data_IF_581928599184
#
_entry.id   IF_581928599184
#
_cell.length_a   1.000
_cell.length_b   1.000
_cell.length_c   1.000
_cell.angle_alpha   90.00
_cell.angle_beta   90.00
_cell.angle_gamma   90.00
#
_symmetry.space_group_name_H-M   'P 1'
#
loop_
_entity.id
_entity.type
_entity.pdbx_description
1 polymer ?
2 branched ?
3 branched ?
4 branched ?
5 non-polymer ?
6 non-polymer ?
7 water ?
#
# COMPACT_ATOMS: atom_id res chain seq x y z
N UNK A 91 -33.67 -10.83 -16.63
CA UNK A 91 -32.35 -10.33 -16.09
C UNK A 91 -31.22 -10.79 -17.02
N UNK A 92 -30.50 -9.84 -17.64
CA UNK A 92 -29.37 -10.14 -18.55
C UNK A 92 -28.14 -10.56 -17.74
N UNK A 93 -27.70 -9.75 -16.78
CA UNK A 93 -26.58 -10.05 -15.85
C UNK A 93 -27.07 -9.99 -14.40
N UNK A 94 -26.91 -11.07 -13.65
CA UNK A 94 -27.30 -11.14 -12.22
C UNK A 94 -26.03 -10.99 -11.37
N UNK A 95 -26.03 -9.99 -10.48
CA UNK A 95 -24.98 -9.85 -9.42
C UNK A 95 -25.66 -10.16 -8.08
N UNK A 96 -25.08 -11.07 -7.30
CA UNK A 96 -25.60 -11.41 -5.96
C UNK A 96 -24.54 -11.05 -4.91
N UNK A 97 -24.94 -10.25 -3.93
CA UNK A 97 -24.12 -9.90 -2.73
C UNK A 97 -24.74 -10.59 -1.52
N UNK A 98 -23.91 -11.25 -0.72
CA UNK A 98 -24.36 -11.96 0.49
C UNK A 98 -23.56 -11.44 1.68
N UNK A 99 -24.14 -10.53 2.46
CA UNK A 99 -23.50 -9.91 3.65
C UNK A 99 -23.33 -10.96 4.77
N UNK A 100 -23.93 -12.14 4.67
CA UNK A 100 -23.77 -13.21 5.69
C UNK A 100 -22.56 -14.10 5.36
N UNK A 101 -21.98 -13.97 4.16
CA UNK A 101 -20.76 -14.68 3.75
C UNK A 101 -19.59 -13.70 3.74
N UNK A 102 -18.77 -13.74 4.78
CA UNK A 102 -17.83 -12.66 5.14
C UNK A 102 -16.39 -13.19 5.14
N UNK A 103 -15.46 -12.37 4.66
CA UNK A 103 -14.07 -12.80 4.38
C UNK A 103 -13.15 -11.85 5.15
N UNK A 104 -12.11 -11.36 4.49
CA UNK A 104 -11.01 -10.64 5.19
C UNK A 104 -11.43 -9.20 5.50
N UNK A 105 -10.79 -8.62 6.51
CA UNK A 105 -10.89 -7.18 6.85
C UNK A 105 -10.05 -6.37 5.87
N UNK A 106 -10.34 -5.09 5.78
CA UNK A 106 -9.59 -4.13 4.92
C UNK A 106 -8.95 -3.10 5.84
N UNK A 107 -7.65 -2.87 5.64
CA UNK A 107 -6.91 -1.77 6.30
C UNK A 107 -6.87 -0.53 5.41
N UNK A 108 -6.79 -0.71 4.09
CA UNK A 108 -6.97 0.43 3.20
C UNK A 108 -6.09 0.39 1.96
N UNK A 109 -5.79 1.57 1.47
CA UNK A 109 -5.22 1.80 0.13
C UNK A 109 -4.25 2.98 0.24
N UNK A 110 -3.21 2.97 -0.56
CA UNK A 110 -2.34 4.16 -0.61
C UNK A 110 -1.16 3.98 -1.50
N UNK A 111 -0.07 4.62 -1.12
CA UNK A 111 1.13 4.73 -1.97
C UNK A 111 2.33 5.09 -1.10
N UNK A 112 3.49 5.18 -1.73
CA UNK A 112 4.72 5.70 -1.13
C UNK A 112 5.08 7.04 -1.77
N UNK A 113 5.90 7.81 -1.07
CA UNK A 113 6.58 9.00 -1.64
C UNK A 113 8.06 8.91 -1.27
N UNK A 114 8.61 7.71 -1.28
CA UNK A 114 10.03 7.45 -0.95
C UNK A 114 10.97 8.02 -2.03
N UNK A 115 12.27 7.95 -1.74
CA UNK A 115 13.37 8.40 -2.64
C UNK A 115 13.14 9.85 -3.09
N UNK A 116 12.79 10.70 -2.11
CA UNK A 116 12.61 12.18 -2.23
C UNK A 116 11.38 12.56 -3.07
N UNK A 117 10.51 11.63 -3.46
CA UNK A 117 9.32 12.00 -4.28
C UNK A 117 8.35 12.84 -3.45
N UNK A 118 8.38 12.74 -2.13
CA UNK A 118 7.58 13.58 -1.23
C UNK A 118 7.91 15.04 -1.50
N UNK A 119 9.17 15.33 -1.83
CA UNK A 119 9.62 16.72 -2.10
C UNK A 119 8.89 17.28 -3.32
N UNK A 120 8.62 16.43 -4.32
CA UNK A 120 7.91 16.87 -5.56
C UNK A 120 6.56 17.50 -5.19
N UNK A 121 5.84 16.89 -4.26
CA UNK A 121 4.49 17.37 -3.85
C UNK A 121 4.62 18.76 -3.22
N UNK A 122 5.74 19.05 -2.55
CA UNK A 122 5.96 20.33 -1.84
C UNK A 122 6.67 21.35 -2.73
N UNK A 123 6.70 21.13 -4.04
CA UNK A 123 7.13 22.17 -5.02
C UNK A 123 8.58 22.08 -5.46
N UNK A 124 9.28 20.96 -5.28
CA UNK A 124 10.72 20.82 -5.65
C UNK A 124 10.93 21.23 -7.12
N UNK A 125 10.00 20.86 -8.00
CA UNK A 125 10.13 21.08 -9.45
C UNK A 125 9.13 22.14 -9.94
N UNK A 126 8.66 23.01 -9.06
CA UNK A 126 7.87 24.18 -9.47
C UNK A 126 6.38 24.07 -9.23
N UNK A 127 5.89 23.04 -8.55
CA UNK A 127 4.45 22.94 -8.24
C UNK A 127 4.03 24.15 -7.39
N UNK A 128 2.96 24.83 -7.78
CA UNK A 128 2.43 26.01 -7.04
C UNK A 128 1.87 25.57 -5.69
N UNK A 129 1.85 26.46 -4.67
CA UNK A 129 1.14 26.17 -3.43
C UNK A 129 -0.30 25.67 -3.66
N UNK A 130 -1.03 26.28 -4.61
CA UNK A 130 -2.38 25.80 -4.96
C UNK A 130 -2.34 24.30 -5.30
N UNK A 131 -1.44 23.89 -6.17
CA UNK A 131 -1.44 22.49 -6.67
C UNK A 131 -0.79 21.55 -5.65
N UNK A 132 0.07 22.06 -4.79
CA UNK A 132 0.57 21.26 -3.62
C UNK A 132 -0.63 20.82 -2.80
N UNK A 133 -1.48 21.75 -2.40
CA UNK A 133 -2.67 21.44 -1.56
C UNK A 133 -3.70 20.64 -2.36
N UNK A 134 -3.81 20.86 -3.68
CA UNK A 134 -4.73 20.10 -4.54
C UNK A 134 -4.32 18.62 -4.57
N UNK A 135 -3.02 18.39 -4.73
CA UNK A 135 -2.49 16.99 -4.82
C UNK A 135 -2.68 16.30 -3.48
N UNK A 136 -2.41 17.00 -2.36
CA UNK A 136 -2.61 16.42 -1.01
C UNK A 136 -4.11 16.10 -0.79
N UNK A 137 -5.01 16.95 -1.27
CA UNK A 137 -6.47 16.69 -1.18
C UNK A 137 -6.85 15.50 -2.08
N UNK A 138 -6.34 15.40 -3.30
CA UNK A 138 -6.64 14.25 -4.19
C UNK A 138 -6.22 12.96 -3.49
N UNK A 139 -5.06 12.97 -2.85
CA UNK A 139 -4.49 11.74 -2.26
C UNK A 139 -5.21 11.41 -0.94
N UNK A 140 -5.44 12.38 -0.04
CA UNK A 140 -5.74 12.06 1.37
C UNK A 140 -7.11 12.53 1.85
N UNK A 141 -7.81 13.37 1.10
CA UNK A 141 -9.16 13.85 1.49
C UNK A 141 -10.22 12.85 1.01
N UNK A 142 -10.95 12.23 1.91
CA UNK A 142 -12.09 11.33 1.58
C UNK A 142 -13.17 12.11 0.82
N UNK A 143 -13.40 13.37 1.19
CA UNK A 143 -14.47 14.21 0.58
C UNK A 143 -13.98 14.78 -0.75
N UNK A 144 -12.75 15.28 -0.85
CA UNK A 144 -12.26 15.98 -2.07
C UNK A 144 -11.48 15.04 -3.01
N UNK A 145 -11.14 13.83 -2.58
CA UNK A 145 -10.22 12.96 -3.35
C UNK A 145 -10.43 11.50 -3.05
N UNK A 146 -9.34 10.75 -3.04
CA UNK A 146 -9.31 9.28 -2.91
C UNK A 146 -9.42 8.85 -1.44
N UNK A 147 -9.09 9.75 -0.51
CA UNK A 147 -9.02 9.39 0.91
C UNK A 147 -8.13 8.18 1.11
N UNK A 148 -6.91 8.20 0.55
CA UNK A 148 -5.92 7.13 0.85
C UNK A 148 -5.73 7.03 2.38
N UNK A 149 -5.59 5.81 2.89
CA UNK A 149 -5.54 5.55 4.35
C UNK A 149 -4.20 4.95 4.78
N UNK A 150 -3.30 4.64 3.86
CA UNK A 150 -1.94 4.11 4.17
C UNK A 150 -0.91 4.94 3.40
N UNK A 151 0.13 5.38 4.10
CA UNK A 151 1.32 6.02 3.51
C UNK A 151 2.51 5.15 3.89
N UNK A 152 3.22 4.67 2.88
CA UNK A 152 4.44 3.85 3.08
C UNK A 152 5.65 4.76 2.94
N UNK A 153 6.36 4.95 4.05
CA UNK A 153 7.56 5.81 4.11
C UNK A 153 8.82 4.95 4.17
N UNK A 154 9.88 5.44 3.54
CA UNK A 154 11.23 4.87 3.63
C UNK A 154 11.95 5.30 4.89
N UNK A 155 12.47 4.34 5.62
CA UNK A 155 13.45 4.58 6.71
C UNK A 155 14.80 4.66 6.03
N UNK A 156 15.34 5.87 5.85
CA UNK A 156 16.53 6.08 5.00
C UNK A 156 17.76 5.39 5.56
N UNK A 157 18.59 4.82 4.68
CA UNK A 157 19.85 4.13 5.03
C UNK A 157 21.10 4.95 4.64
N UNK A 158 20.93 6.09 3.96
CA UNK A 158 22.08 6.78 3.32
C UNK A 158 22.74 7.78 4.27
N UNK A 159 24.00 8.09 3.99
CA UNK A 159 24.76 9.08 4.78
C UNK A 159 24.79 10.43 4.06
N UNK A 160 24.01 10.62 3.00
CA UNK A 160 23.81 11.93 2.36
C UNK A 160 22.40 11.98 1.75
N UNK A 161 22.03 13.14 1.22
CA UNK A 161 20.76 13.36 0.51
C UNK A 161 21.03 13.73 -0.96
N UNK A 162 22.17 13.30 -1.51
CA UNK A 162 22.46 13.48 -2.96
C UNK A 162 21.55 12.57 -3.79
N UNK A 163 21.58 12.72 -5.12
CA UNK A 163 20.64 12.07 -6.07
C UNK A 163 19.25 11.93 -5.42
N UNK A 164 18.70 10.72 -5.34
CA UNK A 164 17.34 10.51 -4.77
C UNK A 164 17.46 9.75 -3.44
N UNK A 165 18.62 9.82 -2.78
CA UNK A 165 18.88 9.02 -1.56
C UNK A 165 17.99 9.51 -0.42
N UNK A 166 17.61 8.57 0.43
CA UNK A 166 16.91 8.86 1.70
C UNK A 166 17.97 8.79 2.80
N UNK A 167 18.24 9.91 3.46
CA UNK A 167 19.30 9.95 4.51
C UNK A 167 18.79 9.28 5.80
N UNK A 168 19.75 8.75 6.55
CA UNK A 168 19.56 7.95 7.77
C UNK A 168 19.57 8.83 9.02
N UNK A 169 18.86 8.42 10.06
CA UNK A 169 18.99 9.01 11.43
C UNK A 169 20.36 8.65 12.02
N UNK A 170 21.05 7.66 11.49
CA UNK A 170 22.35 7.23 12.06
C UNK A 170 23.34 7.09 10.91
N UNK A 171 23.75 8.19 10.27
CA UNK A 171 24.55 8.11 9.03
C UNK A 171 25.96 7.53 9.22
N UNK A 172 26.54 7.73 10.39
CA UNK A 172 27.96 7.36 10.68
C UNK A 172 28.01 6.31 11.79
N UNK A 173 28.84 5.30 11.58
CA UNK A 173 29.05 4.19 12.52
C UNK A 173 29.37 4.73 13.91
N UNK A 174 28.82 4.15 14.98
CA UNK A 174 29.24 4.47 16.34
C UNK A 174 30.54 3.78 16.73
N UNK A 175 31.13 3.01 15.81
CA UNK A 175 32.46 2.37 15.97
C UNK A 175 32.35 0.89 16.28
N UNK A 176 31.35 0.48 17.07
CA UNK A 176 31.08 -0.93 17.42
C UNK A 176 29.60 -1.07 17.75
N UNK A 177 29.02 -2.29 17.65
CA UNK A 177 27.61 -2.48 17.98
C UNK A 177 27.20 -2.03 19.40
N UNK A 178 28.10 -2.13 20.38
CA UNK A 178 27.81 -1.80 21.80
C UNK A 178 28.06 -0.31 22.09
N UNK A 179 28.62 0.44 21.14
CA UNK A 179 28.93 1.88 21.34
C UNK A 179 27.62 2.68 21.33
N UNK A 180 27.58 3.81 22.03
CA UNK A 180 26.38 4.67 22.08
C UNK A 180 26.15 5.28 20.70
N UNK A 181 25.00 5.01 20.04
CA UNK A 181 24.76 5.60 18.74
C UNK A 181 24.52 7.10 18.81
N UNK A 182 24.91 7.79 17.75
CA UNK A 182 24.60 9.23 17.57
C UNK A 182 23.49 9.36 16.53
N UNK A 183 22.33 9.80 16.96
CA UNK A 183 21.13 9.88 16.10
C UNK A 183 20.83 11.33 15.76
N UNK A 184 20.48 11.58 14.51
CA UNK A 184 20.09 12.93 14.03
C UNK A 184 18.66 12.85 13.50
N UNK A 185 17.80 13.74 13.99
CA UNK A 185 16.40 13.88 13.53
C UNK A 185 16.21 15.25 12.89
N UNK A 186 15.93 15.27 11.60
CA UNK A 186 15.85 16.55 10.83
C UNK A 186 14.41 17.02 10.67
N UNK A 187 13.43 16.33 11.27
CA UNK A 187 11.99 16.70 11.12
C UNK A 187 11.66 16.77 9.64
N UNK A 188 12.24 15.90 8.81
CA UNK A 188 12.10 15.98 7.34
C UNK A 188 12.01 14.59 6.70
N UNK A 189 13.00 13.70 6.90
CA UNK A 189 13.00 12.31 6.36
C UNK A 189 12.71 12.37 4.85
N UNK A 190 13.50 13.15 4.10
CA UNK A 190 13.39 13.27 2.62
C UNK A 190 11.98 13.72 2.21
N UNK A 191 11.38 14.63 2.98
CA UNK A 191 10.02 15.16 2.71
C UNK A 191 8.90 14.31 3.30
N UNK A 192 9.20 13.12 3.78
CA UNK A 192 8.14 12.17 4.21
C UNK A 192 7.54 12.64 5.54
N UNK A 193 8.28 13.40 6.35
CA UNK A 193 7.72 13.84 7.65
C UNK A 193 6.64 14.89 7.41
N UNK A 194 6.91 16.02 6.72
CA UNK A 194 5.83 16.97 6.45
C UNK A 194 4.69 16.35 5.61
N UNK A 195 5.00 15.43 4.72
CA UNK A 195 3.96 14.70 3.99
C UNK A 195 3.07 13.97 4.98
N UNK A 196 3.65 13.23 5.92
CA UNK A 196 2.91 12.47 6.95
C UNK A 196 2.01 13.41 7.75
N UNK A 197 2.52 14.60 8.08
CA UNK A 197 1.70 15.60 8.83
C UNK A 197 0.50 16.02 7.99
N UNK A 198 0.71 16.31 6.70
CA UNK A 198 -0.39 16.75 5.81
C UNK A 198 -1.40 15.63 5.60
N UNK A 199 -0.95 14.37 5.49
CA UNK A 199 -1.86 13.23 5.27
C UNK A 199 -2.71 13.01 6.53
N UNK A 200 -2.06 13.03 7.70
CA UNK A 200 -2.75 12.89 9.01
C UNK A 200 -3.74 14.05 9.21
N UNK A 201 -3.38 15.28 8.82
CA UNK A 201 -4.30 16.44 8.94
C UNK A 201 -5.59 16.18 8.16
N UNK A 202 -5.51 15.40 7.08
CA UNK A 202 -6.66 15.08 6.21
C UNK A 202 -7.32 13.76 6.61
N UNK A 203 -6.84 13.10 7.68
CA UNK A 203 -7.53 11.91 8.24
C UNK A 203 -6.78 10.61 8.08
N UNK A 204 -5.61 10.59 7.45
CA UNK A 204 -4.90 9.31 7.19
C UNK A 204 -4.57 8.61 8.49
N UNK A 205 -5.06 7.37 8.73
CA UNK A 205 -4.72 6.67 9.97
C UNK A 205 -3.37 5.95 10.00
N UNK A 206 -2.95 5.34 8.90
CA UNK A 206 -1.86 4.33 8.91
C UNK A 206 -0.63 4.84 8.20
N UNK A 207 0.48 4.83 8.93
CA UNK A 207 1.84 5.12 8.42
C UNK A 207 2.67 3.86 8.56
N UNK A 208 3.10 3.35 7.42
CA UNK A 208 3.95 2.14 7.31
C UNK A 208 5.37 2.58 7.00
N UNK A 209 6.24 2.53 7.99
CA UNK A 209 7.67 2.83 7.80
C UNK A 209 8.41 1.54 7.43
N UNK A 210 9.14 1.55 6.32
CA UNK A 210 9.81 0.34 5.79
C UNK A 210 11.26 0.71 5.48
N UNK A 211 12.22 -0.09 5.93
CA UNK A 211 13.64 0.11 5.57
C UNK A 211 14.00 -0.69 4.33
N UNK A 212 14.68 -0.10 3.35
CA UNK A 212 15.25 -0.84 2.21
C UNK A 212 16.54 -1.54 2.63
N UNK A 213 17.27 -0.97 3.58
CA UNK A 213 18.55 -1.52 4.07
C UNK A 213 18.81 -1.00 5.46
N UNK A 214 19.55 -1.75 6.25
CA UNK A 214 20.29 -1.19 7.41
C UNK A 214 21.35 -0.23 6.89
N UNK A 215 21.84 0.70 7.73
CA UNK A 215 23.00 1.49 7.34
C UNK A 215 24.15 0.54 6.98
N UNK A 216 25.02 0.98 6.05
CA UNK A 216 26.09 0.14 5.46
C UNK A 216 26.98 -0.48 6.53
N UNK A 217 27.34 0.25 7.57
CA UNK A 217 28.31 -0.20 8.61
C UNK A 217 27.73 -1.34 9.43
N UNK A 218 26.43 -1.65 9.29
CA UNK A 218 25.79 -2.79 10.03
C UNK A 218 25.78 -4.06 9.17
N UNK A 219 26.35 -4.02 7.97
CA UNK A 219 26.17 -5.11 6.96
C UNK A 219 27.51 -5.75 6.56
N UNK A 220 27.40 -6.98 6.07
CA UNK A 220 28.52 -7.83 5.61
C UNK A 220 29.35 -7.12 4.55
N UNK A 221 28.72 -6.37 3.64
CA UNK A 221 29.40 -5.69 2.51
C UNK A 221 29.74 -4.24 2.86
N UNK A 222 29.46 -3.79 4.09
CA UNK A 222 29.74 -2.41 4.57
C UNK A 222 29.16 -1.38 3.59
N UNK A 223 27.99 -1.68 3.02
CA UNK A 223 27.38 -0.85 1.94
C UNK A 223 25.87 -0.98 2.05
N UNK A 224 25.15 0.15 2.05
CA UNK A 224 23.67 0.13 1.96
C UNK A 224 23.22 -0.48 0.63
N UNK A 225 24.07 -0.47 -0.39
CA UNK A 225 23.72 -0.90 -1.77
C UNK A 225 24.16 -2.35 -2.02
N UNK A 226 23.68 -2.94 -3.12
CA UNK A 226 24.12 -4.26 -3.64
C UNK A 226 23.83 -5.35 -2.60
N UNK A 227 22.66 -5.31 -1.98
CA UNK A 227 22.21 -6.36 -1.04
C UNK A 227 23.24 -6.47 0.10
N UNK A 228 23.67 -7.68 0.43
CA UNK A 228 24.45 -7.89 1.67
C UNK A 228 23.53 -8.15 2.83
N UNK A 229 24.08 -8.53 3.96
CA UNK A 229 23.31 -9.07 5.10
C UNK A 229 23.62 -8.30 6.37
N UNK A 230 22.62 -8.17 7.22
CA UNK A 230 22.79 -7.64 8.58
C UNK A 230 23.81 -8.50 9.33
N UNK A 231 24.91 -7.90 9.77
CA UNK A 231 25.99 -8.60 10.52
C UNK A 231 25.42 -9.32 11.75
N UNK A 232 25.63 -10.64 11.84
CA UNK A 232 25.23 -11.43 13.01
C UNK A 232 24.02 -12.32 12.73
N UNK A 233 23.30 -12.08 11.64
CA UNK A 233 22.21 -12.94 11.13
C UNK A 233 22.80 -14.32 10.77
N UNK A 234 22.01 -15.39 10.91
CA UNK A 234 22.50 -16.79 10.76
C UNK A 234 23.28 -16.91 9.44
N UNK A 235 24.54 -17.37 9.52
CA UNK A 235 25.41 -17.61 8.35
C UNK A 235 26.20 -16.39 7.91
N UNK A 236 26.03 -15.24 8.57
CA UNK A 236 26.57 -13.95 8.08
C UNK A 236 27.23 -13.19 9.24
N UNK A 237 28.43 -13.61 9.61
CA UNK A 237 29.31 -12.93 10.61
C UNK A 237 30.06 -11.80 9.92
N UNK A 238 30.47 -10.80 10.70
CA UNK A 238 31.33 -9.67 10.26
C UNK A 238 32.44 -9.46 11.29
N UNK A 239 33.65 -9.04 10.87
CA UNK A 239 34.71 -8.70 11.83
C UNK A 239 34.33 -7.63 12.85
N UNK A 240 33.44 -6.69 12.49
CA UNK A 240 33.00 -5.57 13.39
C UNK A 240 32.02 -6.05 14.46
N UNK A 241 31.47 -7.26 14.32
CA UNK A 241 30.67 -7.89 15.38
C UNK A 241 29.22 -8.08 14.97
N UNK A 242 28.34 -8.19 15.96
CA UNK A 242 26.92 -8.58 15.77
C UNK A 242 26.07 -7.32 15.87
N UNK A 243 25.50 -6.89 14.75
CA UNK A 243 24.79 -5.59 14.68
C UNK A 243 23.27 -5.81 14.77
N UNK A 244 22.77 -7.02 15.08
CA UNK A 244 21.30 -7.26 15.02
C UNK A 244 20.58 -6.37 16.02
N UNK A 245 21.02 -6.32 17.27
CA UNK A 245 20.31 -5.52 18.29
C UNK A 245 20.44 -4.04 17.93
N UNK A 246 21.58 -3.63 17.37
CA UNK A 246 21.83 -2.22 16.98
C UNK A 246 20.80 -1.83 15.93
N UNK A 247 20.53 -2.71 14.96
CA UNK A 247 19.55 -2.40 13.89
C UNK A 247 18.16 -2.30 14.50
N UNK A 248 17.80 -3.19 15.42
CA UNK A 248 16.49 -3.14 16.11
C UNK A 248 16.37 -1.82 16.86
N UNK A 249 17.41 -1.42 17.59
CA UNK A 249 17.38 -0.17 18.39
C UNK A 249 17.25 1.04 17.45
N UNK A 250 17.89 0.96 16.29
CA UNK A 250 17.87 2.01 15.23
C UNK A 250 16.43 2.19 14.73
N UNK A 251 15.76 1.09 14.41
CA UNK A 251 14.38 1.18 13.89
C UNK A 251 13.45 1.73 14.98
N UNK A 252 13.63 1.30 16.22
CA UNK A 252 12.88 1.82 17.39
C UNK A 252 13.09 3.34 17.50
N UNK A 253 14.31 3.80 17.32
CA UNK A 253 14.62 5.25 17.44
C UNK A 253 13.94 6.01 16.31
N UNK A 254 13.89 5.49 15.09
CA UNK A 254 13.16 6.15 14.00
C UNK A 254 11.68 6.34 14.40
N UNK A 255 11.04 5.27 14.89
CA UNK A 255 9.60 5.29 15.32
C UNK A 255 9.45 6.29 16.47
N UNK A 256 10.39 6.37 17.39
CA UNK A 256 10.29 7.30 18.55
C UNK A 256 10.36 8.74 18.05
N UNK A 257 11.28 9.07 17.13
CA UNK A 257 11.37 10.46 16.61
C UNK A 257 10.03 10.86 15.99
N UNK A 258 9.39 9.97 15.22
CA UNK A 258 8.09 10.28 14.58
C UNK A 258 7.04 10.55 15.67
N UNK A 259 6.95 9.68 16.68
CA UNK A 259 5.91 9.79 17.75
C UNK A 259 6.14 11.06 18.56
N UNK A 260 7.39 11.35 18.88
CA UNK A 260 7.74 12.53 19.72
C UNK A 260 7.40 13.81 18.98
N UNK A 261 7.39 13.75 17.64
CA UNK A 261 7.12 14.90 16.75
C UNK A 261 5.64 14.95 16.36
N UNK A 262 4.80 14.13 17.00
CA UNK A 262 3.33 14.19 16.86
C UNK A 262 2.80 13.35 15.70
N UNK A 263 3.61 12.44 15.12
CA UNK A 263 3.20 11.62 13.94
C UNK A 263 3.52 10.16 14.21
N UNK A 264 2.74 9.44 15.02
CA UNK A 264 3.04 8.05 15.30
C UNK A 264 2.98 7.16 14.05
N UNK A 265 3.93 6.22 14.00
CA UNK A 265 4.02 5.16 12.96
C UNK A 265 3.18 3.99 13.46
N UNK A 266 2.36 3.40 12.58
CA UNK A 266 1.44 2.30 12.96
C UNK A 266 1.99 0.93 12.54
N UNK A 267 2.79 0.87 11.48
CA UNK A 267 3.29 -0.38 10.89
C UNK A 267 4.77 -0.22 10.61
N UNK A 268 5.55 -1.28 10.83
CA UNK A 268 7.03 -1.21 10.73
C UNK A 268 7.55 -2.45 10.01
N UNK A 269 8.40 -2.22 9.00
CA UNK A 269 9.10 -3.25 8.22
C UNK A 269 10.59 -2.96 8.17
N UNK A 270 11.43 -3.99 8.02
CA UNK A 270 12.89 -3.83 8.10
C UNK A 270 13.59 -4.31 6.84
N UNK A 271 12.85 -4.86 5.88
CA UNK A 271 13.36 -5.37 4.58
C UNK A 271 12.53 -4.79 3.44
N UNK A 272 13.13 -4.74 2.26
CA UNK A 272 12.42 -4.44 1.00
C UNK A 272 12.99 -5.38 -0.06
N UNK A 273 12.15 -6.21 -0.67
CA UNK A 273 12.59 -7.05 -1.82
C UNK A 273 13.94 -7.70 -1.52
N UNK A 274 14.04 -8.50 -0.43
CA UNK A 274 15.32 -9.08 -0.01
C UNK A 274 15.96 -9.97 -1.09
N UNK A 275 15.18 -10.42 -2.08
CA UNK A 275 15.64 -11.22 -3.25
C UNK A 275 16.56 -10.39 -4.15
N UNK A 276 16.40 -9.06 -4.18
CA UNK A 276 16.95 -8.19 -5.25
C UNK A 276 18.35 -7.69 -4.88
N UNK A 277 19.28 -7.82 -5.82
CA UNK A 277 20.67 -7.29 -5.71
C UNK A 277 20.77 -6.13 -6.71
N UNK A 278 20.72 -4.90 -6.21
CA UNK A 278 20.52 -3.67 -7.02
C UNK A 278 21.52 -2.59 -6.58
N UNK A 279 21.65 -1.54 -7.40
CA UNK A 279 22.61 -0.43 -7.19
C UNK A 279 22.16 0.50 -6.05
N UNK A 280 20.89 0.41 -5.63
CA UNK A 280 20.32 1.32 -4.61
C UNK A 280 20.12 0.51 -3.34
N UNK A 281 19.60 1.15 -2.29
CA UNK A 281 19.50 0.55 -0.95
C UNK A 281 18.79 -0.81 -1.07
N UNK A 282 19.43 -1.84 -0.53
CA UNK A 282 18.95 -3.24 -0.63
C UNK A 282 19.64 -4.06 0.46
N UNK A 283 19.02 -5.14 0.87
CA UNK A 283 19.55 -6.00 1.96
C UNK A 283 18.85 -7.36 1.87
N UNK A 284 19.65 -8.42 1.92
CA UNK A 284 19.18 -9.80 1.73
C UNK A 284 18.59 -10.40 2.98
N UNK A 285 17.90 -11.53 2.78
CA UNK A 285 17.34 -12.40 3.85
C UNK A 285 16.47 -13.45 3.17
N UNK A 286 16.64 -14.71 3.57
CA UNK A 286 15.64 -15.75 3.27
C UNK A 286 14.63 -15.77 4.42
N UNK A 287 13.65 -16.66 4.36
CA UNK A 287 12.58 -16.72 5.38
C UNK A 287 13.13 -16.91 6.78
N UNK A 288 14.09 -17.81 6.98
CA UNK A 288 14.56 -18.11 8.36
C UNK A 288 15.43 -16.94 8.88
N UNK A 289 16.18 -16.28 8.00
CA UNK A 289 17.01 -15.10 8.35
C UNK A 289 16.10 -13.93 8.73
N UNK A 290 15.04 -13.71 7.96
CA UNK A 290 14.01 -12.68 8.29
C UNK A 290 13.35 -13.03 9.63
N UNK A 291 12.96 -14.28 9.83
CA UNK A 291 12.29 -14.73 11.07
C UNK A 291 13.14 -14.40 12.30
N UNK A 292 14.44 -14.69 12.21
CA UNK A 292 15.43 -14.45 13.30
C UNK A 292 15.32 -12.97 13.74
N UNK A 293 15.29 -12.06 12.77
CA UNK A 293 15.28 -10.61 13.09
C UNK A 293 13.90 -10.17 13.57
N UNK A 294 12.81 -10.70 12.99
CA UNK A 294 11.43 -10.38 13.44
C UNK A 294 11.35 -10.58 14.96
N UNK A 295 11.85 -11.71 15.47
CA UNK A 295 11.77 -12.04 16.90
C UNK A 295 12.58 -11.03 17.73
N UNK A 296 13.78 -10.69 17.28
CA UNK A 296 14.62 -9.67 17.98
C UNK A 296 13.89 -8.32 18.00
N UNK A 297 13.37 -7.89 16.85
CA UNK A 297 12.68 -6.57 16.78
C UNK A 297 11.41 -6.60 17.63
N UNK A 298 10.62 -7.66 17.55
CA UNK A 298 9.38 -7.75 18.34
C UNK A 298 9.67 -7.70 19.83
N UNK A 299 10.70 -8.42 20.27
CA UNK A 299 11.12 -8.48 21.69
C UNK A 299 11.60 -7.08 22.14
N UNK A 300 12.30 -6.35 21.28
CA UNK A 300 12.81 -4.99 21.58
C UNK A 300 11.61 -4.06 21.79
N UNK A 301 10.66 -4.10 20.87
CA UNK A 301 9.48 -3.19 20.95
C UNK A 301 8.70 -3.48 22.24
N UNK A 302 8.53 -4.76 22.59
CA UNK A 302 7.81 -5.17 23.82
C UNK A 302 8.56 -4.63 25.04
N UNK A 303 9.88 -4.75 25.10
CA UNK A 303 10.72 -4.17 26.20
C UNK A 303 10.53 -2.66 26.29
N UNK A 304 10.44 -1.96 25.15
CA UNK A 304 10.31 -0.48 25.11
C UNK A 304 8.88 -0.02 25.38
N UNK A 305 7.90 -0.94 25.39
CA UNK A 305 6.47 -0.60 25.56
C UNK A 305 5.92 0.17 24.38
N UNK A 306 6.44 -0.09 23.18
CA UNK A 306 5.93 0.53 21.92
C UNK A 306 4.98 -0.46 21.26
N UNK A 307 3.74 -0.01 21.02
CA UNK A 307 2.68 -0.77 20.31
C UNK A 307 2.79 -0.41 18.82
N UNK A 308 3.18 -1.36 17.98
CA UNK A 308 3.33 -1.11 16.52
C UNK A 308 3.11 -2.46 15.83
N UNK A 309 2.55 -2.46 14.63
CA UNK A 309 2.32 -3.70 13.85
C UNK A 309 3.56 -3.99 13.03
N UNK A 310 4.16 -5.15 13.24
CA UNK A 310 5.34 -5.60 12.46
C UNK A 310 4.92 -6.29 11.16
N UNK A 311 5.72 -6.05 10.13
CA UNK A 311 5.50 -6.61 8.78
C UNK A 311 6.72 -7.41 8.35
N UNK A 312 6.52 -8.28 7.37
CA UNK A 312 7.61 -8.94 6.63
C UNK A 312 6.97 -9.53 5.38
N UNK A 313 7.67 -9.55 4.23
CA UNK A 313 9.04 -9.09 4.04
C UNK A 313 9.15 -8.23 2.78
N UNK A 314 8.04 -7.72 2.25
CA UNK A 314 7.98 -6.90 1.02
C UNK A 314 8.69 -7.64 -0.09
N UNK A 315 8.40 -8.94 -0.24
CA UNK A 315 9.02 -9.74 -1.30
C UNK A 315 8.74 -9.18 -2.69
N UNK A 316 9.65 -9.41 -3.64
CA UNK A 316 9.65 -8.77 -4.98
C UNK A 316 8.46 -9.26 -5.83
N UNK A 317 7.87 -10.39 -5.45
CA UNK A 317 6.60 -10.87 -6.04
C UNK A 317 5.85 -11.71 -5.04
N UNK A 318 4.62 -12.08 -5.39
CA UNK A 318 3.70 -12.79 -4.47
C UNK A 318 4.24 -14.20 -4.21
N UNK A 319 4.69 -14.91 -5.25
CA UNK A 319 5.26 -16.29 -5.13
C UNK A 319 6.55 -16.23 -4.32
N UNK A 320 7.35 -15.18 -4.52
CA UNK A 320 8.64 -15.00 -3.82
C UNK A 320 8.35 -14.76 -2.32
N UNK A 321 7.32 -13.97 -2.00
CA UNK A 321 6.93 -13.78 -0.58
C UNK A 321 6.38 -15.10 -0.03
N UNK A 322 5.59 -15.82 -0.80
CA UNK A 322 5.00 -17.10 -0.31
C UNK A 322 6.15 -18.03 0.10
N UNK A 323 7.27 -18.02 -0.64
CA UNK A 323 8.43 -18.92 -0.42
C UNK A 323 9.09 -18.63 0.94
N UNK A 324 8.94 -17.41 1.48
CA UNK A 324 9.54 -17.01 2.79
C UNK A 324 8.66 -17.47 3.97
N UNK A 325 7.39 -17.78 3.73
CA UNK A 325 6.40 -17.94 4.81
C UNK A 325 6.75 -19.18 5.64
N UNK A 326 7.17 -20.32 5.06
CA UNK A 326 7.54 -21.46 5.91
C UNK A 326 8.60 -21.11 6.97
N UNK A 327 9.65 -20.37 6.58
CA UNK A 327 10.67 -19.82 7.50
C UNK A 327 10.05 -18.99 8.61
N UNK A 328 9.06 -18.15 8.29
CA UNK A 328 8.39 -17.30 9.31
C UNK A 328 7.51 -18.13 10.24
N UNK A 329 7.19 -19.38 9.86
CA UNK A 329 6.23 -20.22 10.62
C UNK A 329 6.96 -21.26 11.49
N UNK A 330 8.27 -21.39 11.33
CA UNK A 330 9.08 -22.36 12.14
C UNK A 330 8.98 -21.93 13.59
N UNK A 331 8.40 -22.78 14.44
CA UNK A 331 8.28 -22.56 15.91
C UNK A 331 9.65 -22.93 16.49
N UNK A 332 10.36 -21.96 17.06
CA UNK A 332 11.74 -22.15 17.53
C UNK A 332 11.77 -22.88 18.86
N UNK A 333 12.97 -23.02 19.47
CA UNK A 333 13.11 -23.61 20.80
C UNK A 333 12.21 -22.95 21.87
N UNK A 334 11.99 -21.63 21.75
CA UNK A 334 11.23 -20.79 22.72
C UNK A 334 9.72 -21.00 22.58
N UNK A 335 9.28 -21.83 21.62
CA UNK A 335 7.85 -22.10 21.35
C UNK A 335 7.17 -20.96 20.61
N UNK A 336 7.93 -20.09 19.95
CA UNK A 336 7.37 -18.97 19.14
C UNK A 336 7.95 -18.99 17.74
N UNK A 337 7.14 -18.63 16.75
CA UNK A 337 7.57 -18.39 15.34
C UNK A 337 7.70 -16.88 15.13
N UNK A 338 8.31 -16.47 14.02
CA UNK A 338 8.24 -15.04 13.59
C UNK A 338 6.79 -14.66 13.38
N UNK A 339 5.95 -15.57 12.86
CA UNK A 339 4.53 -15.26 12.57
C UNK A 339 3.81 -14.84 13.85
N UNK A 340 4.21 -15.37 15.02
CA UNK A 340 3.60 -14.98 16.32
C UNK A 340 3.81 -13.49 16.59
N UNK A 341 4.91 -12.89 16.13
CA UNK A 341 5.25 -11.47 16.36
C UNK A 341 4.70 -10.58 15.25
N UNK A 342 4.46 -11.15 14.07
CA UNK A 342 4.01 -10.35 12.88
C UNK A 342 2.53 -10.02 12.98
N UNK A 343 2.13 -8.85 12.48
CA UNK A 343 0.71 -8.47 12.30
C UNK A 343 0.31 -8.62 10.84
N UNK A 344 1.23 -8.32 9.92
CA UNK A 344 0.93 -8.30 8.45
C UNK A 344 2.07 -8.94 7.68
N UNK A 345 1.72 -9.77 6.71
CA UNK A 345 2.68 -10.30 5.72
C UNK A 345 2.52 -9.49 4.45
N UNK A 346 3.63 -8.98 3.93
CA UNK A 346 3.65 -7.97 2.85
C UNK A 346 4.38 -8.53 1.64
N UNK A 347 3.92 -8.20 0.44
CA UNK A 347 4.62 -8.55 -0.79
C UNK A 347 4.31 -7.56 -1.88
N UNK A 348 5.14 -7.58 -2.92
CA UNK A 348 5.01 -6.72 -4.11
C UNK A 348 4.42 -7.54 -5.25
N UNK A 349 4.10 -6.90 -6.36
CA UNK A 349 3.43 -7.58 -7.48
C UNK A 349 4.33 -7.76 -8.68
N UNK A 350 5.61 -7.36 -8.60
CA UNK A 350 6.46 -7.21 -9.80
C UNK A 350 6.86 -8.55 -10.40
N UNK A 351 7.38 -9.47 -9.60
CA UNK A 351 7.91 -10.76 -10.13
C UNK A 351 6.76 -11.75 -10.30
N UNK A 352 5.67 -11.57 -9.57
CA UNK A 352 4.42 -12.37 -9.69
C UNK A 352 3.31 -11.61 -8.96
N UNK A 353 2.15 -11.57 -9.57
CA UNK A 353 1.01 -10.72 -9.13
C UNK A 353 0.31 -11.38 -7.95
N UNK A 354 -0.34 -10.58 -7.07
CA UNK A 354 -1.25 -11.10 -6.05
C UNK A 354 -2.55 -11.62 -6.70
N UNK A 355 -2.57 -12.93 -7.01
CA UNK A 355 -3.71 -13.64 -7.64
C UNK A 355 -4.11 -14.89 -6.83
N UNK A 356 -3.44 -15.17 -5.71
CA UNK A 356 -3.73 -16.33 -4.85
C UNK A 356 -3.45 -15.95 -3.41
N UNK A 357 -4.12 -16.58 -2.43
CA UNK A 357 -3.89 -16.27 -1.02
C UNK A 357 -2.55 -16.79 -0.51
N UNK A 358 -1.81 -15.96 0.23
CA UNK A 358 -0.60 -16.43 0.95
C UNK A 358 -1.01 -17.35 2.10
N UNK A 359 -0.13 -18.29 2.45
CA UNK A 359 -0.41 -19.37 3.42
C UNK A 359 -0.06 -18.95 4.85
N UNK A 360 -0.30 -17.68 5.19
CA UNK A 360 -0.12 -17.18 6.56
C UNK A 360 -1.49 -17.09 7.22
N UNK A 361 -1.53 -17.14 8.54
CA UNK A 361 -2.74 -16.88 9.33
C UNK A 361 -2.95 -15.38 9.51
N UNK A 362 -1.97 -14.55 9.13
CA UNK A 362 -2.07 -13.08 9.32
C UNK A 362 -2.72 -12.44 8.09
N UNK A 363 -3.20 -11.22 8.29
CA UNK A 363 -3.54 -10.28 7.19
C UNK A 363 -2.34 -10.19 6.25
N UNK A 364 -2.64 -9.99 4.97
CA UNK A 364 -1.61 -9.76 3.95
C UNK A 364 -1.88 -8.42 3.30
N UNK A 365 -0.82 -7.76 2.89
CA UNK A 365 -0.87 -6.46 2.16
C UNK A 365 -0.06 -6.60 0.87
N UNK A 366 -0.61 -6.12 -0.24
CA UNK A 366 0.14 -5.78 -1.47
C UNK A 366 0.74 -4.39 -1.20
N UNK A 367 2.05 -4.30 -0.99
CA UNK A 367 2.66 -3.06 -0.46
C UNK A 367 3.42 -2.27 -1.52
N UNK A 368 3.62 -2.80 -2.71
CA UNK A 368 4.24 -1.99 -3.80
C UNK A 368 3.95 -2.64 -5.14
N UNK A 369 3.58 -1.82 -6.10
CA UNK A 369 3.35 -2.28 -7.48
C UNK A 369 3.12 -1.03 -8.31
N UNK A 370 3.60 -1.06 -9.56
CA UNK A 370 3.37 0.01 -10.53
C UNK A 370 3.70 -0.54 -11.91
N UNK A 371 3.60 0.31 -12.91
CA UNK A 371 4.05 0.05 -14.30
C UNK A 371 5.41 0.72 -14.45
N UNK A 372 6.49 -0.08 -14.50
CA UNK A 372 7.88 0.47 -14.60
C UNK A 372 8.38 0.45 -16.06
N UNK A 373 7.48 0.30 -17.03
CA UNK A 373 7.83 0.16 -18.47
C UNK A 373 8.45 1.45 -19.02
N UNK A 374 8.11 2.62 -18.44
CA UNK A 374 8.52 3.93 -18.96
C UNK A 374 7.54 4.49 -19.97
N UNK A 375 6.42 3.81 -20.22
CA UNK A 375 5.29 4.30 -21.01
C UNK A 375 4.62 5.48 -20.28
N UNK A 376 3.81 6.25 -21.00
CA UNK A 376 3.05 7.41 -20.47
C UNK A 376 1.61 7.27 -20.92
N UNK A 377 0.75 6.85 -19.98
CA UNK A 377 -0.66 6.45 -20.21
C UNK A 377 -1.54 7.18 -19.20
N UNK A 378 -1.58 8.53 -19.20
CA UNK A 378 -2.39 9.24 -18.21
C UNK A 378 -3.91 9.13 -18.39
N UNK A 379 -4.44 9.04 -19.62
CA UNK A 379 -5.88 9.27 -19.90
C UNK A 379 -6.60 7.96 -20.25
N UNK A 380 -5.87 6.87 -20.47
CA UNK A 380 -6.48 5.62 -20.97
C UNK A 380 -6.97 4.73 -19.83
N UNK A 381 -8.28 4.47 -19.81
CA UNK A 381 -8.88 3.45 -18.93
C UNK A 381 -8.79 2.11 -19.66
N UNK A 382 -9.19 2.07 -20.94
CA UNK A 382 -8.99 0.86 -21.78
C UNK A 382 -8.69 1.26 -23.21
N UNK A 383 -7.64 0.68 -23.77
CA UNK A 383 -7.33 0.75 -25.22
C UNK A 383 -6.98 -0.65 -25.71
N UNK A 384 -5.94 -1.26 -25.14
CA UNK A 384 -5.45 -2.59 -25.63
C UNK A 384 -4.78 -3.38 -24.49
N UNK A 385 -5.21 -3.17 -23.25
CA UNK A 385 -4.69 -3.92 -22.10
C UNK A 385 -3.24 -3.59 -21.77
N UNK A 386 -2.75 -2.40 -22.10
CA UNK A 386 -1.44 -1.92 -21.65
C UNK A 386 -1.30 -1.94 -20.14
N UNK A 387 -0.06 -2.09 -19.67
CA UNK A 387 0.31 -2.28 -18.25
C UNK A 387 -0.08 -1.03 -17.45
N UNK A 388 -0.19 0.12 -18.11
CA UNK A 388 -0.46 1.43 -17.48
C UNK A 388 -1.91 1.85 -17.55
N UNK A 389 -2.80 1.06 -18.17
CA UNK A 389 -4.22 1.48 -18.37
C UNK A 389 -4.97 1.42 -17.04
N UNK A 390 -5.97 2.28 -16.90
CA UNK A 390 -6.89 2.29 -15.75
C UNK A 390 -7.49 0.93 -15.47
N UNK A 391 -8.03 0.26 -16.49
CA UNK A 391 -8.77 -1.01 -16.27
C UNK A 391 -7.79 -2.07 -15.76
N UNK A 392 -6.54 -2.05 -16.24
CA UNK A 392 -5.50 -3.00 -15.80
C UNK A 392 -5.39 -2.91 -14.28
N UNK A 393 -5.36 -1.69 -13.76
CA UNK A 393 -5.16 -1.44 -12.31
C UNK A 393 -6.44 -1.68 -11.52
N UNK A 394 -7.59 -1.30 -12.03
CA UNK A 394 -8.90 -1.66 -11.42
C UNK A 394 -8.95 -3.18 -11.22
N UNK A 395 -8.53 -3.93 -12.24
CA UNK A 395 -8.54 -5.41 -12.18
C UNK A 395 -7.46 -5.92 -11.23
N UNK A 396 -6.26 -5.34 -11.23
CA UNK A 396 -5.21 -5.75 -10.27
C UNK A 396 -5.74 -5.62 -8.84
N UNK A 397 -6.38 -4.50 -8.53
CA UNK A 397 -6.93 -4.25 -7.17
C UNK A 397 -8.02 -5.28 -6.87
N UNK A 398 -9.01 -5.40 -7.77
CA UNK A 398 -10.16 -6.28 -7.52
C UNK A 398 -9.66 -7.71 -7.31
N UNK A 399 -8.76 -8.19 -8.18
CA UNK A 399 -8.17 -9.54 -8.10
C UNK A 399 -7.42 -9.72 -6.77
N UNK A 400 -6.62 -8.73 -6.35
CA UNK A 400 -5.86 -8.84 -5.09
C UNK A 400 -6.81 -9.11 -3.92
N UNK A 401 -7.95 -8.42 -3.85
CA UNK A 401 -8.91 -8.60 -2.72
C UNK A 401 -9.70 -9.89 -2.90
N UNK A 402 -10.25 -10.15 -4.08
CA UNK A 402 -11.20 -11.29 -4.26
C UNK A 402 -10.43 -12.61 -4.32
N UNK A 403 -9.34 -12.65 -5.10
CA UNK A 403 -8.59 -13.89 -5.38
C UNK A 403 -7.34 -14.05 -4.51
N UNK A 404 -6.70 -12.97 -4.06
CA UNK A 404 -5.43 -13.06 -3.31
C UNK A 404 -5.66 -12.75 -1.83
N UNK A 405 -6.88 -12.41 -1.42
CA UNK A 405 -7.27 -12.31 0.01
C UNK A 405 -6.47 -11.21 0.72
N UNK A 406 -6.11 -10.12 0.05
CA UNK A 406 -5.31 -9.05 0.72
C UNK A 406 -6.22 -8.17 1.56
N UNK A 407 -5.63 -7.47 2.53
CA UNK A 407 -6.33 -6.47 3.38
C UNK A 407 -5.93 -5.05 2.98
N UNK A 408 -4.95 -4.89 2.11
CA UNK A 408 -4.55 -3.54 1.64
C UNK A 408 -3.90 -3.61 0.28
N UNK A 409 -3.93 -2.49 -0.42
CA UNK A 409 -3.28 -2.32 -1.73
C UNK A 409 -2.59 -0.97 -1.76
N UNK A 410 -1.26 -1.01 -1.80
CA UNK A 410 -0.37 0.17 -1.80
C UNK A 410 0.36 0.20 -3.14
N UNK A 411 0.07 1.20 -3.94
CA UNK A 411 0.80 1.49 -5.20
C UNK A 411 2.20 2.00 -4.85
N UNK A 412 3.10 2.05 -5.82
CA UNK A 412 4.46 2.59 -5.60
C UNK A 412 4.40 4.09 -5.33
N UNK A 413 4.63 4.95 -6.31
CA UNK A 413 4.65 6.43 -6.07
C UNK A 413 3.25 7.00 -6.30
N UNK A 414 2.77 7.86 -5.41
CA UNK A 414 1.49 8.57 -5.60
C UNK A 414 1.61 9.65 -6.66
N UNK A 415 2.45 10.64 -6.41
CA UNK A 415 2.62 11.80 -7.32
C UNK A 415 4.11 12.06 -7.51
N UNK A 416 4.54 12.29 -8.75
CA UNK A 416 5.96 12.60 -9.02
C UNK A 416 6.08 13.47 -10.26
N UNK A 417 7.16 14.26 -10.29
CA UNK A 417 7.51 15.05 -11.49
C UNK A 417 8.10 14.11 -12.54
N UNK A 418 7.25 13.57 -13.40
CA UNK A 418 7.65 12.60 -14.45
C UNK A 418 6.57 12.55 -15.52
N UNK A 419 6.91 11.99 -16.66
CA UNK A 419 5.92 11.60 -17.70
C UNK A 419 6.09 10.10 -17.96
N UNK A 420 6.04 9.30 -16.91
CA UNK A 420 5.97 7.82 -16.98
C UNK A 420 4.74 7.34 -16.20
N UNK A 421 4.59 6.03 -16.09
CA UNK A 421 3.46 5.40 -15.36
C UNK A 421 3.90 4.94 -13.98
N UNK A 422 5.10 5.32 -13.53
CA UNK A 422 5.69 4.88 -12.24
C UNK A 422 4.83 5.42 -11.09
N UNK A 423 4.32 6.63 -11.24
CA UNK A 423 3.40 7.27 -10.27
C UNK A 423 1.97 7.25 -10.74
N UNK A 424 1.03 7.43 -9.84
CA UNK A 424 -0.43 7.47 -10.16
C UNK A 424 -0.80 8.85 -10.72
N UNK A 425 -0.12 9.88 -10.22
CA UNK A 425 -0.41 11.29 -10.60
C UNK A 425 0.87 11.88 -11.18
N UNK A 426 0.82 12.32 -12.44
CA UNK A 426 1.99 12.95 -13.07
C UNK A 426 1.98 14.44 -12.72
N UNK A 427 3.12 14.92 -12.22
CA UNK A 427 3.38 16.36 -12.04
C UNK A 427 4.28 16.77 -13.20
N UNK A 428 3.91 17.86 -13.87
CA UNK A 428 4.71 18.42 -14.99
C UNK A 428 4.99 19.89 -14.62
N UNK A 429 6.05 20.10 -13.85
CA UNK A 429 6.32 21.40 -13.17
C UNK A 429 5.02 21.79 -12.47
N UNK A 430 4.43 22.95 -12.78
CA UNK A 430 3.18 23.36 -12.11
C UNK A 430 1.97 22.87 -12.92
N UNK A 431 1.78 21.55 -12.97
CA UNK A 431 0.66 20.92 -13.69
C UNK A 431 0.44 19.56 -13.03
N UNK A 432 -0.82 19.20 -12.88
CA UNK A 432 -1.26 17.98 -12.14
C UNK A 432 -2.12 17.15 -13.09
N UNK A 433 -1.67 15.95 -13.42
CA UNK A 433 -2.42 15.02 -14.31
C UNK A 433 -2.64 13.71 -13.58
N UNK A 434 -3.79 13.53 -12.88
CA UNK A 434 -4.12 12.26 -12.26
C UNK A 434 -4.47 11.24 -13.35
N UNK A 435 -3.82 10.07 -13.31
CA UNK A 435 -4.03 9.01 -14.32
C UNK A 435 -5.33 8.26 -14.03
N UNK A 436 -5.77 7.41 -14.94
CA UNK A 436 -6.93 6.52 -14.70
C UNK A 436 -6.53 5.44 -13.67
N UNK A 437 -5.22 5.21 -13.48
CA UNK A 437 -4.76 4.28 -12.41
C UNK A 437 -5.08 4.90 -11.05
N UNK A 438 -4.82 6.20 -10.93
CA UNK A 438 -5.23 6.98 -9.73
C UNK A 438 -6.74 6.86 -9.52
N UNK A 439 -7.53 7.13 -10.56
CA UNK A 439 -9.01 7.16 -10.39
C UNK A 439 -9.53 5.75 -10.04
N UNK A 440 -8.92 4.67 -10.57
CA UNK A 440 -9.30 3.28 -10.23
C UNK A 440 -9.03 3.04 -8.76
N UNK A 441 -7.85 3.42 -8.28
CA UNK A 441 -7.48 3.34 -6.84
C UNK A 441 -8.49 4.15 -6.01
N UNK A 442 -8.79 5.38 -6.43
CA UNK A 442 -9.71 6.30 -5.73
C UNK A 442 -11.10 5.68 -5.61
N UNK A 443 -11.59 5.02 -6.66
CA UNK A 443 -12.93 4.40 -6.66
C UNK A 443 -13.02 3.41 -5.50
N UNK A 444 -11.99 2.60 -5.29
CA UNK A 444 -11.94 1.65 -4.16
C UNK A 444 -11.77 2.40 -2.84
N UNK A 445 -10.78 3.27 -2.77
CA UNK A 445 -10.29 3.86 -1.50
C UNK A 445 -11.35 4.79 -0.90
N UNK A 446 -12.04 5.53 -1.75
CA UNK A 446 -13.01 6.57 -1.29
C UNK A 446 -14.14 5.90 -0.52
N UNK A 447 -14.52 4.66 -0.84
CA UNK A 447 -15.74 4.04 -0.30
C UNK A 447 -15.47 2.77 0.49
N UNK A 448 -14.31 2.15 0.34
CA UNK A 448 -13.91 0.97 1.12
C UNK A 448 -12.96 1.47 2.21
N UNK A 449 -13.54 1.82 3.36
CA UNK A 449 -12.82 2.54 4.42
C UNK A 449 -12.20 1.50 5.35
N UNK A 450 -11.18 1.90 6.12
CA UNK A 450 -10.57 0.97 7.05
C UNK A 450 -11.61 0.22 7.90
N UNK A 451 -11.31 -1.04 8.15
CA UNK A 451 -12.11 -1.97 9.00
C UNK A 451 -13.32 -2.47 8.23
N UNK A 452 -13.47 -2.14 6.96
CA UNK A 452 -14.49 -2.78 6.11
C UNK A 452 -14.18 -4.27 6.04
N UNK A 453 -15.20 -5.09 5.78
CA UNK A 453 -15.04 -6.55 5.57
C UNK A 453 -15.48 -6.89 4.16
N UNK A 454 -14.68 -7.67 3.44
CA UNK A 454 -15.08 -8.19 2.13
C UNK A 454 -16.24 -9.18 2.35
N UNK A 455 -17.22 -9.14 1.47
CA UNK A 455 -18.39 -10.06 1.52
C UNK A 455 -18.54 -10.72 0.16
N UNK A 456 -19.24 -11.85 0.13
CA UNK A 456 -19.44 -12.59 -1.13
C UNK A 456 -20.16 -11.72 -2.15
N UNK A 457 -19.66 -11.73 -3.38
CA UNK A 457 -20.32 -11.09 -4.53
C UNK A 457 -20.03 -11.96 -5.75
N UNK A 458 -21.10 -12.39 -6.44
CA UNK A 458 -20.97 -13.25 -7.63
C UNK A 458 -21.58 -12.53 -8.83
N UNK A 459 -21.13 -12.91 -10.02
CA UNK A 459 -21.63 -12.39 -11.31
C UNK A 459 -22.02 -13.60 -12.19
N UNK A 460 -23.13 -13.49 -12.90
CA UNK A 460 -23.66 -14.55 -13.81
C UNK A 460 -22.83 -14.65 -15.10
N UNK A 461 -21.91 -13.70 -15.36
CA UNK A 461 -21.25 -13.58 -16.69
C UNK A 461 -19.81 -13.10 -16.51
N UNK A 462 -18.86 -13.78 -17.15
CA UNK A 462 -17.40 -13.49 -17.05
C UNK A 462 -17.05 -12.12 -17.63
N UNK A 463 -17.93 -11.45 -18.39
CA UNK A 463 -17.65 -10.08 -18.93
C UNK A 463 -17.80 -9.04 -17.82
N UNK A 464 -18.38 -9.41 -16.69
CA UNK A 464 -18.64 -8.49 -15.53
C UNK A 464 -18.03 -9.12 -14.29
N UNK A 465 -17.05 -8.44 -13.66
CA UNK A 465 -16.39 -8.98 -12.46
C UNK A 465 -16.73 -8.08 -11.29
N UNK A 466 -16.95 -8.67 -10.12
CA UNK A 466 -17.56 -7.94 -8.98
C UNK A 466 -16.77 -8.21 -7.71
N UNK A 467 -16.76 -7.23 -6.81
CA UNK A 467 -16.22 -7.32 -5.44
C UNK A 467 -17.18 -6.52 -4.57
N UNK A 468 -17.28 -6.82 -3.29
CA UNK A 468 -18.17 -6.07 -2.38
C UNK A 468 -17.59 -6.08 -0.97
N UNK A 469 -17.80 -4.96 -0.28
CA UNK A 469 -17.30 -4.75 1.10
C UNK A 469 -18.40 -4.08 1.90
N UNK A 470 -18.53 -4.46 3.16
CA UNK A 470 -19.40 -3.76 4.13
C UNK A 470 -18.52 -2.98 5.09
N UNK A 471 -18.72 -1.66 5.15
CA UNK A 471 -17.99 -0.77 6.08
C UNK A 471 -18.54 -0.94 7.51
N UNK A 472 -17.79 -0.48 8.50
CA UNK A 472 -18.27 -0.63 9.91
C UNK A 472 -19.46 0.30 10.13
N UNK A 473 -19.67 1.35 9.31
CA UNK A 473 -20.88 2.21 9.45
C UNK A 473 -22.07 1.64 8.64
N UNK A 474 -21.92 0.47 8.02
CA UNK A 474 -22.98 -0.25 7.30
C UNK A 474 -23.04 0.10 5.82
N UNK A 475 -22.29 1.10 5.34
CA UNK A 475 -22.24 1.45 3.89
C UNK A 475 -21.66 0.24 3.14
N UNK A 476 -22.34 -0.22 2.10
CA UNK A 476 -21.86 -1.34 1.26
C UNK A 476 -21.33 -0.71 -0.03
N UNK A 477 -20.12 -1.08 -0.43
CA UNK A 477 -19.46 -0.60 -1.65
C UNK A 477 -19.21 -1.80 -2.54
N UNK A 478 -19.81 -1.78 -3.72
CA UNK A 478 -19.75 -2.89 -4.70
C UNK A 478 -19.01 -2.36 -5.92
N UNK A 479 -17.91 -3.00 -6.31
CA UNK A 479 -17.12 -2.58 -7.49
C UNK A 479 -17.41 -3.53 -8.64
N UNK A 480 -17.78 -2.98 -9.79
CA UNK A 480 -18.20 -3.76 -10.99
C UNK A 480 -17.30 -3.33 -12.16
N UNK A 481 -16.54 -4.26 -12.72
CA UNK A 481 -15.76 -3.98 -13.94
C UNK A 481 -16.51 -4.61 -15.11
N UNK A 482 -17.00 -3.80 -16.02
CA UNK A 482 -17.69 -4.30 -17.25
C UNK A 482 -16.64 -4.28 -18.35
N UNK A 483 -16.20 -5.45 -18.80
CA UNK A 483 -15.19 -5.53 -19.88
C UNK A 483 -15.87 -5.91 -21.18
N UNK A 484 -17.20 -5.73 -21.25
CA UNK A 484 -17.96 -5.79 -22.51
C UNK A 484 -17.67 -4.60 -23.39
N UNK A 485 -17.92 -4.72 -24.70
CA UNK A 485 -17.82 -3.61 -25.68
C UNK A 485 -19.13 -2.82 -25.71
N UNK A 486 -20.18 -3.32 -25.04
CA UNK A 486 -21.49 -2.65 -24.87
C UNK A 486 -21.78 -2.41 -23.39
N UNK A 487 -22.68 -1.48 -23.11
CA UNK A 487 -23.30 -1.24 -21.78
C UNK A 487 -23.93 -2.55 -21.29
N UNK A 488 -23.87 -2.81 -19.99
CA UNK A 488 -24.44 -4.04 -19.36
C UNK A 488 -25.56 -3.62 -18.41
N UNK A 489 -26.73 -4.24 -18.56
CA UNK A 489 -27.92 -4.04 -17.68
C UNK A 489 -27.82 -5.05 -16.53
N UNK A 490 -27.56 -4.56 -15.33
CA UNK A 490 -27.30 -5.42 -14.17
C UNK A 490 -28.56 -5.48 -13.30
N UNK A 491 -28.83 -6.66 -12.76
CA UNK A 491 -29.73 -6.83 -11.59
C UNK A 491 -28.83 -7.17 -10.40
N UNK A 492 -28.79 -6.28 -9.42
CA UNK A 492 -27.91 -6.43 -8.22
C UNK A 492 -28.81 -6.70 -7.02
N UNK A 493 -28.71 -7.91 -6.48
CA UNK A 493 -29.45 -8.38 -5.28
C UNK A 493 -28.51 -8.30 -4.07
N UNK A 494 -28.92 -7.60 -3.01
CA UNK A 494 -28.10 -7.39 -1.79
C UNK A 494 -28.38 -8.46 -0.74
N UNK A 495 -29.34 -9.36 -1.02
CA UNK A 495 -29.75 -10.46 -0.14
C UNK A 495 -30.33 -9.94 1.16
N UNK A 496 -30.17 -10.74 2.24
CA UNK A 496 -30.68 -10.47 3.61
C UNK A 496 -29.75 -9.44 4.28
N UNK A 497 -30.30 -8.33 4.77
CA UNK A 497 -29.55 -7.26 5.49
C UNK A 497 -30.34 -6.79 6.72
N UNK A 498 -29.65 -6.21 7.72
CA UNK A 498 -30.27 -5.64 8.95
C UNK A 498 -31.08 -4.40 8.57
N UNK A 499 -30.41 -3.33 8.11
CA UNK A 499 -31.04 -2.15 7.47
C UNK A 499 -31.59 -2.57 6.10
N UNK A 500 -32.85 -2.26 5.80
CA UNK A 500 -33.40 -2.26 4.42
C UNK A 500 -32.66 -1.15 3.65
N UNK A 501 -32.02 -1.47 2.53
CA UNK A 501 -31.32 -0.45 1.70
C UNK A 501 -32.38 0.23 0.81
N UNK A 502 -32.41 1.57 0.83
CA UNK A 502 -33.40 2.39 0.10
C UNK A 502 -32.76 3.04 -1.13
N UNK A 503 -31.51 3.48 -1.06
CA UNK A 503 -30.84 4.18 -2.18
C UNK A 503 -29.41 3.66 -2.37
N UNK A 504 -28.95 3.69 -3.62
CA UNK A 504 -27.55 3.35 -3.99
C UNK A 504 -27.08 4.39 -5.01
N UNK A 505 -25.81 4.81 -4.93
CA UNK A 505 -25.25 5.84 -5.83
C UNK A 505 -24.13 5.19 -6.64
N UNK A 506 -24.18 5.22 -7.98
CA UNK A 506 -23.08 4.74 -8.81
C UNK A 506 -22.04 5.85 -9.03
N UNK A 507 -20.76 5.47 -9.01
CA UNK A 507 -19.59 6.33 -9.28
C UNK A 507 -18.78 5.64 -10.36
N UNK A 508 -18.55 6.32 -11.50
CA UNK A 508 -18.05 5.69 -12.75
C UNK A 508 -16.63 6.16 -13.10
N UNK A 509 -15.80 5.22 -13.55
CA UNK A 509 -14.45 5.48 -14.07
C UNK A 509 -14.36 4.76 -15.43
N UNK A 510 -13.98 5.48 -16.46
CA UNK A 510 -13.91 4.93 -17.82
C UNK A 510 -12.99 5.78 -18.68
N UNK A 511 -12.97 5.58 -19.98
CA UNK A 511 -12.25 6.51 -20.88
C UNK A 511 -12.88 7.90 -20.81
N UNK A 512 -14.15 8.00 -20.44
CA UNK A 512 -14.92 9.28 -20.48
C UNK A 512 -15.04 9.92 -19.09
N UNK A 513 -14.85 9.15 -18.03
CA UNK A 513 -15.16 9.61 -16.64
C UNK A 513 -13.99 9.30 -15.72
N UNK A 514 -13.70 10.20 -14.79
CA UNK A 514 -12.64 10.00 -13.76
C UNK A 514 -13.25 9.25 -12.57
N UNK A 515 -14.08 9.92 -11.77
CA UNK A 515 -14.85 9.26 -10.70
C UNK A 515 -16.15 10.04 -10.56
N UNK A 516 -17.06 9.78 -11.51
CA UNK A 516 -18.24 10.63 -11.80
C UNK A 516 -19.44 10.08 -11.05
N UNK A 517 -20.00 10.90 -10.15
CA UNK A 517 -21.22 10.53 -9.40
C UNK A 517 -22.42 10.58 -10.35
N UNK A 518 -23.15 9.47 -10.44
CA UNK A 518 -24.40 9.38 -11.24
C UNK A 518 -25.60 9.59 -10.30
N UNK A 519 -26.80 9.74 -10.87
CA UNK A 519 -28.06 9.87 -10.10
C UNK A 519 -28.25 8.64 -9.19
N UNK A 520 -28.79 8.87 -8.00
CA UNK A 520 -29.13 7.78 -7.03
C UNK A 520 -30.18 6.88 -7.68
N UNK A 521 -30.09 5.60 -7.38
CA UNK A 521 -31.01 4.53 -7.84
C UNK A 521 -31.83 4.09 -6.64
N UNK A 522 -33.14 3.95 -6.83
CA UNK A 522 -34.06 3.46 -5.77
C UNK A 522 -33.87 1.95 -5.69
N UNK A 523 -33.71 1.44 -4.48
CA UNK A 523 -33.62 -0.01 -4.17
C UNK A 523 -34.97 -0.46 -3.62
N UNK A 524 -35.47 -1.61 -4.06
CA UNK A 524 -36.74 -2.20 -3.57
C UNK A 524 -36.50 -3.68 -3.25
N UNK A 525 -36.83 -4.08 -2.02
CA UNK A 525 -36.62 -5.46 -1.50
C UNK A 525 -35.16 -5.82 -1.72
N UNK A 526 -34.25 -4.89 -1.40
CA UNK A 526 -32.78 -5.09 -1.39
C UNK A 526 -32.33 -5.56 -2.78
N UNK A 527 -32.95 -5.04 -3.83
CA UNK A 527 -32.53 -5.32 -5.23
C UNK A 527 -32.64 -4.04 -6.04
N UNK A 528 -31.77 -3.85 -7.02
CA UNK A 528 -31.84 -2.71 -7.95
C UNK A 528 -31.25 -3.10 -9.31
N UNK A 529 -31.69 -2.35 -10.31
CA UNK A 529 -31.24 -2.47 -11.71
C UNK A 529 -30.34 -1.26 -11.99
N UNK A 530 -29.28 -1.48 -12.75
CA UNK A 530 -28.31 -0.42 -13.12
C UNK A 530 -27.68 -0.82 -14.44
N UNK A 531 -27.56 0.13 -15.36
CA UNK A 531 -26.75 0.00 -16.58
C UNK A 531 -25.34 0.52 -16.27
N UNK A 532 -24.31 -0.23 -16.66
CA UNK A 532 -22.89 0.21 -16.57
C UNK A 532 -22.30 0.31 -17.97
N UNK A 533 -21.55 1.39 -18.27
CA UNK A 533 -21.01 1.60 -19.61
C UNK A 533 -20.02 0.49 -20.03
N UNK A 534 -19.81 0.35 -21.34
CA UNK A 534 -18.73 -0.50 -21.90
C UNK A 534 -17.39 -0.14 -21.23
N UNK A 535 -16.53 -1.15 -21.04
CA UNK A 535 -15.11 -0.96 -20.63
C UNK A 535 -15.04 0.02 -19.47
N UNK A 536 -15.69 -0.30 -18.35
CA UNK A 536 -15.80 0.67 -17.23
C UNK A 536 -15.64 -0.01 -15.88
N UNK A 537 -15.34 0.83 -14.89
CA UNK A 537 -15.42 0.51 -13.45
C UNK A 537 -16.55 1.35 -12.85
N UNK A 538 -17.46 0.72 -12.11
CA UNK A 538 -18.51 1.41 -11.33
C UNK A 538 -18.42 0.98 -9.86
N UNK A 539 -18.38 1.95 -8.95
CA UNK A 539 -18.61 1.69 -7.51
C UNK A 539 -20.04 2.08 -7.18
N UNK A 540 -20.83 1.10 -6.75
CA UNK A 540 -22.19 1.28 -6.22
C UNK A 540 -22.08 1.41 -4.70
N UNK A 541 -22.53 2.54 -4.17
CA UNK A 541 -22.35 2.88 -2.73
C UNK A 541 -23.74 3.06 -2.10
N UNK A 542 -24.11 2.19 -1.16
CA UNK A 542 -25.45 2.24 -0.49
C UNK A 542 -25.51 3.41 0.49
N UNK A 543 -26.70 3.94 0.76
CA UNK A 543 -26.89 5.09 1.69
C UNK A 543 -27.52 4.58 2.99
N UNK A 544 -27.07 5.11 4.14
CA UNK A 544 -27.65 4.97 5.50
C UNK A 544 -28.41 3.64 5.64
#
# INVERSE_FOLDING_TARGET
MRFPSIFTAVLFAASSALAAPVNTTTEDETAQIPAEAVIGYSDLEGDFDVAVLPFSNSTNNGLLFINTTIASIAAKEEGVSLEKREAEAYVEFQINVDLQARYQSVDGFGCSQAFQRAEDIFGKYGLSPKNQSYVLDLMYSEERGAGFTILRNGIGSSNSSTSNLMNSIEPFSPGSPSSTPNYTWDHYNSGQFPLSQQARARGLPYIYADAWSAPGYMKTNQDENWSGFLCGIEGETCPSGDWRQAYADYLVQYVKFYAESGVPVTHLGFLNEPQEVVSYASMGSNGTQAAEFVKILGQTLEREGIDIELTCCDGVGWSEQEAMIPGLQVVGPDGKSAEDYLSVVTGHGYSSAPTFPLSTKRRTWLTEWTDLSGAFTPYTFFADGGAGEGMTWANHIQTAFVNANVSAFIYWIGAENSTTNSGMINLINDEVIPSKRFWSMASFSKFVRPNAQRVKATSSDASVTVSAFENTNGVVAIQVINNGTSAASLTIDLGKTHKEVKKVVPWVTSNDYDLEEMSEIDVKHNSFLASVPARSLTSFVTECE
#
